data_IF_829238530264
#
_entry.id   IF_829238530264
#
_cell.length_a   1.000
_cell.length_b   1.000
_cell.length_c   1.000
_cell.angle_alpha   90.00
_cell.angle_beta   90.00
_cell.angle_gamma   90.00
#
_symmetry.space_group_name_H-M   'P 1'
#
loop_
_entity.id
_entity.type
_entity.pdbx_description
1 polymer ?
#
# COMPACT_ATOMS: atom_id res chain seq x y z
N UNK A 1 -42.13 53.46 -37.24
CA UNK A 1 -41.84 51.88 -37.37
C UNK A 1 -41.03 51.17 -36.41
N UNK A 2 -40.71 50.57 -35.39
CA UNK A 2 -39.86 50.14 -34.77
C UNK A 2 -39.80 48.53 -35.13
N UNK A 3 -38.64 47.72 -35.36
CA UNK A 3 -38.60 46.67 -35.49
C UNK A 3 -38.43 46.14 -34.11
N UNK A 4 -38.78 45.34 -33.63
CA UNK A 4 -37.63 44.44 -32.44
C UNK A 4 -37.03 43.16 -32.79
N UNK A 5 -35.98 43.39 -32.24
CA UNK A 5 -35.35 41.90 -32.51
C UNK A 5 -34.50 40.96 -31.65
N UNK A 6 -34.99 39.72 -31.31
CA UNK A 6 -35.04 38.87 -30.45
C UNK A 6 -33.76 38.66 -29.77
N UNK A 7 -33.80 38.93 -28.52
CA UNK A 7 -32.36 38.27 -27.70
C UNK A 7 -32.45 37.03 -27.55
N UNK A 8 -31.95 35.90 -27.71
CA UNK A 8 -30.93 34.84 -27.50
C UNK A 8 -29.61 34.42 -27.50
N UNK A 9 -29.57 34.43 -25.74
CA UNK A 9 -28.51 33.78 -25.10
C UNK A 9 -28.24 32.24 -24.85
N UNK A 10 -27.81 32.20 -25.61
CA UNK A 10 -26.77 30.98 -25.66
C UNK A 10 -26.07 30.76 -24.03
N UNK A 11 -26.41 30.15 -23.33
CA UNK A 11 -25.68 30.65 -21.79
C UNK A 11 -24.88 28.98 -22.01
N UNK A 12 -24.02 28.97 -22.45
CA UNK A 12 -22.64 27.60 -22.41
C UNK A 12 -22.30 27.96 -20.93
N UNK A 13 -22.86 26.69 -20.21
CA UNK A 13 -22.51 26.52 -18.95
C UNK A 13 -21.05 25.81 -18.83
N UNK A 14 -19.71 26.55 -18.63
CA UNK A 14 -18.49 26.16 -18.41
C UNK A 14 -18.33 25.70 -17.34
N UNK A 15 -18.25 24.12 -17.21
CA UNK A 15 -17.71 23.55 -15.80
C UNK A 15 -16.41 23.41 -15.58
N UNK A 16 -16.10 23.81 -14.58
CA UNK A 16 -14.72 23.86 -14.04
C UNK A 16 -14.25 22.74 -14.07
N UNK A 17 -12.90 22.48 -14.41
CA UNK A 17 -12.05 21.25 -14.99
C UNK A 17 -11.26 21.92 -13.29
N UNK A 18 -11.92 20.68 -12.60
CA UNK A 18 -10.85 21.01 -11.19
C UNK A 18 -9.91 19.95 -11.29
N UNK A 19 -8.77 20.42 -11.92
CA UNK A 19 -7.31 20.38 -11.94
C UNK A 19 -7.29 19.55 -10.48
N UNK A 20 -7.09 18.16 -9.85
CA UNK A 20 -6.81 17.77 -8.96
C UNK A 20 -5.41 17.74 -8.47
N UNK A 21 -5.03 18.84 -7.61
CA UNK A 21 -3.40 19.21 -6.95
C UNK A 21 -3.06 17.63 -6.48
N UNK A 22 -2.24 17.12 -6.55
CA UNK A 22 -1.79 16.55 -5.82
C UNK A 22 -0.47 17.14 -4.93
N UNK A 23 -0.41 17.18 -3.28
CA UNK A 23 0.28 17.91 -2.59
C UNK A 23 1.41 16.79 -1.99
N UNK A 24 2.65 17.79 -2.20
CA UNK A 24 3.36 16.79 -1.29
C UNK A 24 3.35 16.64 -0.03
N UNK A 25 4.01 15.56 0.05
CA UNK A 25 3.82 14.67 1.17
C UNK A 25 5.19 14.20 1.95
N UNK A 26 5.45 15.44 3.07
CA UNK A 26 6.70 15.45 3.67
C UNK A 26 7.36 14.13 4.51
N UNK A 27 8.17 13.39 4.58
CA UNK A 27 8.99 12.48 5.25
C UNK A 27 9.08 12.72 6.61
N UNK A 28 8.17 11.89 7.51
CA UNK A 28 8.97 12.23 9.20
C UNK A 28 10.37 11.47 9.29
N UNK A 29 11.14 10.87 8.86
CA UNK A 29 12.29 10.55 9.07
C UNK A 29 12.61 9.70 7.48
N UNK A 30 13.83 9.49 7.04
CA UNK A 30 14.61 9.85 6.28
C UNK A 30 15.65 8.51 5.76
N UNK A 31 15.73 7.47 5.17
CA UNK A 31 17.06 6.72 5.41
C UNK A 31 17.61 6.57 3.86
N UNK A 32 18.92 6.47 3.54
CA UNK A 32 18.75 6.02 2.22
C UNK A 32 20.58 5.45 2.24
N UNK A 33 21.07 4.34 1.06
CA UNK A 33 22.13 3.69 1.28
C UNK A 33 22.39 2.89 0.04
N UNK A 34 23.46 2.48 -0.22
CA UNK A 34 24.05 1.60 -1.27
C UNK A 34 24.62 0.51 -0.97
N UNK A 35 24.19 -0.46 -1.88
CA UNK A 35 24.18 -2.12 -1.01
C UNK A 35 25.09 -2.89 -2.73
N UNK A 36 26.23 -3.39 -2.27
CA UNK A 36 27.06 -4.23 -3.47
C UNK A 36 26.37 -5.59 -3.45
N UNK A 37 25.75 -6.22 -2.66
CA UNK A 37 24.64 -7.29 -3.22
C UNK A 37 23.70 -6.96 -3.50
N UNK A 38 23.38 -7.10 -4.89
CA UNK A 38 22.24 -6.95 -5.65
C UNK A 38 20.94 -8.04 -5.24
N UNK A 39 21.34 -9.40 -4.50
CA UNK A 39 20.33 -10.31 -4.11
C UNK A 39 19.69 -9.49 -3.56
N UNK A 40 20.22 -9.10 -2.00
CA UNK A 40 18.73 -8.16 -0.86
C UNK A 40 18.14 -7.21 -1.43
N UNK A 41 18.11 -6.36 -2.64
CA UNK A 41 17.08 -6.00 -3.58
C UNK A 41 16.07 -6.44 -3.49
N UNK A 42 15.51 -7.65 -3.64
CA UNK A 42 14.39 -8.78 -3.30
C UNK A 42 13.64 -8.88 -2.11
N UNK A 43 14.00 -8.65 -1.25
CA UNK A 43 13.47 -8.00 0.22
C UNK A 43 12.96 -6.78 0.00
N UNK A 44 13.51 -5.86 -0.71
CA UNK A 44 12.39 -4.20 -1.29
C UNK A 44 10.63 -5.22 -1.29
N UNK A 45 9.54 -4.95 -0.67
CA UNK A 45 8.18 -5.08 -1.05
C UNK A 45 8.08 -4.44 -2.63
N UNK A 46 7.10 -5.38 -3.16
CA UNK A 46 6.69 -5.34 -4.76
C UNK A 46 5.49 -4.26 -4.64
N UNK A 47 5.01 -4.05 -3.70
CA UNK A 47 4.07 -2.97 -3.18
C UNK A 47 4.77 -1.58 -3.25
N UNK A 48 6.03 -1.37 -2.80
CA UNK A 48 6.59 -0.41 -2.73
C UNK A 48 6.70 0.47 -1.72
N UNK A 49 5.70 -0.25 -0.24
CA UNK A 49 6.16 0.41 0.69
C UNK A 49 5.70 -0.78 2.00
N UNK A 50 6.13 -0.38 2.83
CA UNK A 50 5.94 -1.32 4.34
C UNK A 50 5.29 -0.83 5.26
N UNK A 51 4.40 -1.90 5.73
CA UNK A 51 3.00 -1.99 6.97
C UNK A 51 2.84 -2.34 7.92
N UNK A 52 4.21 -3.43 7.87
CA UNK A 52 4.27 -4.54 9.22
C UNK A 52 5.38 -4.55 9.53
N UNK A 53 5.46 -4.94 10.87
CA UNK A 53 6.50 -4.90 11.91
C UNK A 53 7.87 -5.66 11.64
N UNK A 54 7.35 -7.18 10.99
CA UNK A 54 8.61 -8.14 10.56
C UNK A 54 9.14 -7.94 9.47
N UNK A 55 8.50 -7.56 8.01
CA UNK A 55 8.96 -6.82 6.86
C UNK A 55 9.82 -5.50 7.34
N UNK A 56 9.86 -4.92 7.83
CA UNK A 56 10.29 -3.59 8.39
C UNK A 56 11.63 -4.38 9.05
N UNK A 57 11.81 -5.14 10.24
CA UNK A 57 13.06 -5.48 10.65
C UNK A 57 13.55 -6.41 9.53
N UNK A 58 13.06 -6.97 8.94
CA UNK A 58 13.94 -8.06 8.09
C UNK A 58 14.70 -7.17 7.16
N UNK A 59 14.22 -6.24 6.08
CA UNK A 59 14.49 -5.29 5.40
C UNK A 59 15.45 -4.32 6.08
N UNK A 60 15.06 -4.05 7.29
CA UNK A 60 15.97 -3.04 8.05
C UNK A 60 17.56 -4.00 7.90
N UNK A 61 17.54 -4.78 9.11
CA UNK A 61 18.37 -5.59 9.43
C UNK A 61 19.23 -6.26 7.98
N UNK A 62 19.15 -6.43 7.15
CA UNK A 62 19.40 -6.97 5.69
C UNK A 62 20.13 -5.46 5.33
N UNK A 63 19.93 -4.39 5.24
CA UNK A 63 20.17 -3.27 4.33
C UNK A 63 21.15 -2.28 5.29
N UNK A 64 20.57 -2.63 6.37
CA UNK A 64 21.65 -1.49 7.47
C UNK A 64 21.83 -2.05 8.49
N UNK A 65 22.67 -3.44 8.57
CA UNK A 65 22.86 -4.61 9.77
C UNK A 65 23.67 -3.76 10.96
N UNK A 66 24.02 -2.17 10.91
CA UNK A 66 25.00 -1.88 12.11
C UNK A 66 24.40 -1.27 12.81
N UNK A 67 23.34 -0.83 12.69
CA UNK A 67 22.46 -0.06 12.58
C UNK A 67 20.70 -0.07 13.42
N UNK A 68 20.71 0.73 15.26
CA UNK A 68 19.58 0.30 15.62
C UNK A 68 18.44 0.18 14.96
N UNK A 69 17.40 -0.88 14.97
CA UNK A 69 16.44 -1.02 14.40
C UNK A 69 15.44 0.74 14.41
N UNK A 70 14.82 1.28 13.80
CA UNK A 70 13.71 2.38 13.89
C UNK A 70 12.65 2.31 14.46
N UNK A 71 11.81 2.89 15.87
CA UNK A 71 10.93 2.34 15.84
C UNK A 71 9.55 3.14 15.09
N UNK A 72 9.00 2.13 14.76
CA UNK A 72 7.47 2.74 13.40
C UNK A 72 6.30 2.15 14.40
N UNK A 73 5.60 3.04 14.45
CA UNK A 73 4.39 2.80 14.44
C UNK A 73 3.56 2.21 13.30
N UNK A 74 3.16 1.29 12.48
CA UNK A 74 2.58 1.02 11.59
C UNK A 74 0.89 1.32 11.45
N UNK A 75 0.07 1.38 12.89
CA UNK A 75 -1.01 2.22 12.54
C UNK A 75 -1.24 3.43 12.26
N UNK A 76 0.10 4.13 12.78
CA UNK A 76 0.18 5.53 12.25
C UNK A 76 1.23 6.30 11.22
N UNK A 77 1.95 5.22 10.56
CA UNK A 77 3.28 5.71 9.73
C UNK A 77 3.19 3.97 8.67
N UNK A 78 4.03 4.62 7.86
CA UNK A 78 4.13 3.96 6.66
C UNK A 78 5.77 3.78 6.57
N UNK A 79 6.44 2.80 6.17
CA UNK A 79 7.17 3.22 5.02
C UNK A 79 7.59 3.22 3.65
N UNK A 80 7.50 3.66 2.70
CA UNK A 80 8.08 3.89 1.37
C UNK A 80 9.06 3.63 1.11
N UNK A 81 9.06 2.67 0.22
CA UNK A 81 10.69 2.03 -0.09
C UNK A 81 11.17 2.35 -1.77
N UNK A 82 11.92 3.19 -2.25
CA UNK A 82 12.58 2.67 -3.30
C UNK A 82 13.66 2.48 -3.80
N UNK A 83 13.92 2.05 -4.79
CA UNK A 83 15.13 0.81 -5.38
C UNK A 83 15.61 1.08 -6.92
N UNK A 84 16.66 1.57 -7.10
CA UNK A 84 17.63 1.61 -8.20
C UNK A 84 18.35 0.76 -8.55
N UNK A 85 19.06 0.02 -9.52
CA UNK A 85 19.39 -0.52 -10.15
C UNK A 85 21.15 -0.05 -10.12
N UNK A 86 22.01 -0.64 -9.20
CA UNK A 86 23.51 0.25 -9.38
C UNK A 86 23.55 1.07 -8.51
N UNK A 87 24.60 1.48 -7.66
CA UNK A 87 25.38 2.23 -6.67
C UNK A 87 24.75 3.44 -6.78
N UNK A 88 23.44 3.77 -7.18
CA UNK A 88 23.02 4.69 -7.35
C UNK A 88 21.95 5.52 -6.02
N UNK A 89 22.28 6.96 -6.45
CA UNK A 89 21.53 7.77 -5.38
C UNK A 89 20.49 7.85 -5.95
N UNK A 90 19.29 7.56 -4.59
CA UNK A 90 17.62 7.35 -5.03
C UNK A 90 17.28 8.48 -4.96
N UNK A 91 16.32 8.99 -5.43
CA UNK A 91 15.48 10.27 -5.21
C UNK A 91 14.11 9.51 -5.15
N UNK A 92 13.47 9.98 -4.24
CA UNK A 92 11.65 9.58 -4.25
C UNK A 92 10.96 11.30 -4.04
N UNK A 93 9.81 11.62 -4.05
CA UNK A 93 9.15 12.68 -4.33
C UNK A 93 7.88 12.18 -3.79
N UNK A 94 6.84 11.63 -3.07
CA UNK A 94 5.66 11.27 -2.83
C UNK A 94 4.77 12.39 -3.01
N UNK A 95 3.80 12.51 -3.65
CA UNK A 95 2.54 13.42 -3.36
C UNK A 95 1.11 12.58 -3.25
N UNK A 96 0.49 12.72 -2.73
CA UNK A 96 -1.27 12.67 -2.29
C UNK A 96 -1.84 13.02 -3.15
N UNK A 97 -2.96 13.10 -3.65
CA UNK A 97 -4.59 13.67 -4.14
C UNK A 97 -5.16 13.96 -3.18
N UNK A 98 -6.49 14.53 -3.09
CA UNK A 98 -7.02 14.44 -2.58
C UNK A 98 -8.62 13.26 -2.12
N UNK A 99 -8.28 12.07 -2.96
CA UNK A 99 -8.84 10.87 -2.76
C UNK A 99 -7.79 10.14 -1.41
N UNK A 100 -6.80 10.75 -0.99
CA UNK A 100 -5.95 9.58 -0.37
C UNK A 100 -4.55 8.69 -1.20
N UNK A 101 -4.88 8.88 -2.43
CA UNK A 101 -3.73 8.45 -3.40
C UNK A 101 -2.69 8.84 -3.53
N UNK A 102 -1.82 8.04 -2.50
CA UNK A 102 -0.42 8.29 -2.66
C UNK A 102 0.54 7.89 -3.81
N UNK A 103 1.46 8.70 -4.53
CA UNK A 103 2.20 8.52 -5.67
C UNK A 103 3.28 9.03 -5.63
N UNK A 104 4.39 8.32 -5.98
CA UNK A 104 5.63 8.09 -6.01
C UNK A 104 6.82 7.52 -7.00
N UNK A 105 7.53 8.71 -7.61
CA UNK A 105 8.57 7.94 -8.56
C UNK A 105 9.44 7.93 -8.23
N UNK A 106 10.09 6.49 -8.76
CA UNK A 106 11.78 6.60 -8.06
C UNK A 106 12.87 6.56 -9.51
N UNK A 107 13.53 8.21 -8.82
CA UNK A 107 14.63 8.45 -9.60
C UNK A 107 15.84 7.74 -9.02
N UNK A 108 17.09 7.64 -10.18
CA UNK A 108 18.36 7.60 -9.80
C UNK A 108 19.50 8.50 -10.47
N UNK A 109 20.55 8.63 -10.02
CA UNK A 109 21.82 8.72 -10.57
C UNK A 109 21.80 7.35 -11.96
N UNK A 110 22.46 7.92 -13.00
CA UNK A 110 22.99 6.88 -13.88
C UNK A 110 24.02 5.78 -13.84
N UNK A 111 24.42 5.81 -12.52
CA UNK A 111 25.97 4.58 -12.42
C UNK A 111 25.75 3.10 -12.40
N UNK A 112 26.57 2.45 -13.26
CA UNK A 112 26.81 1.54 -13.82
C UNK A 112 27.22 0.43 -12.37
N UNK A 113 26.77 -0.59 -12.55
CA UNK A 113 27.72 -1.15 -11.23
C UNK A 113 26.81 -2.75 -10.79
N UNK A 114 27.51 -3.18 -9.57
CA UNK A 114 27.16 -4.44 -9.28
C UNK A 114 26.12 -3.56 -7.45
N UNK A 115 25.15 -4.17 -7.27
CA UNK A 115 24.07 -4.06 -6.39
C UNK A 115 23.09 -2.68 -6.53
N UNK A 116 22.51 -2.03 -5.59
CA UNK A 116 21.62 -0.89 -5.82
C UNK A 116 21.62 0.03 -5.01
N UNK A 117 21.34 1.02 -5.00
CA UNK A 117 20.86 2.04 -4.68
C UNK A 117 19.51 1.92 -3.41
N UNK A 118 19.59 2.75 -2.47
CA UNK A 118 18.03 2.60 -2.02
C UNK A 118 17.59 3.91 -0.99
N UNK A 119 16.42 4.20 -1.14
CA UNK A 119 15.64 5.27 -0.12
C UNK A 119 14.12 5.03 0.48
N UNK A 120 14.11 4.93 1.52
CA UNK A 120 13.30 4.42 2.66
C UNK A 120 12.76 6.02 3.38
N UNK A 121 11.63 6.13 2.91
CA UNK A 121 10.55 7.89 3.86
C UNK A 121 9.80 7.08 4.60
N UNK A 122 9.61 7.06 6.13
CA UNK A 122 8.86 7.22 6.86
C UNK A 122 7.61 8.01 6.75
N UNK A 123 6.49 8.29 6.61
CA UNK A 123 5.58 9.04 6.49
C UNK A 123 4.01 8.86 7.44
N UNK A 124 3.56 9.49 7.61
CA UNK A 124 2.08 9.87 8.38
C UNK A 124 1.27 8.73 7.19
N UNK A 125 0.40 7.58 7.83
CA UNK A 125 -0.10 6.81 7.18
C UNK A 125 -1.75 7.53 7.32
N UNK A 126 -2.11 8.59 7.69
CA UNK A 126 -3.31 9.23 7.97
C UNK A 126 -3.81 9.63 6.75
N UNK A 127 -4.75 9.70 6.20
CA UNK A 127 -5.80 9.99 5.07
C UNK A 127 -4.94 8.92 3.61
N UNK A 128 -3.96 8.40 3.48
CA UNK A 128 -3.76 7.47 2.91
C UNK A 128 -4.44 6.09 2.18
N UNK A 129 -5.17 5.80 1.47
CA UNK A 129 -5.77 4.92 1.13
C UNK A 129 -4.98 3.71 0.00
N UNK A 130 -4.30 4.38 -0.89
CA UNK A 130 -2.72 3.61 -1.43
C UNK A 130 -1.99 4.40 -2.02
N UNK A 131 -0.90 3.40 -2.13
CA UNK A 131 0.22 3.77 -2.85
C UNK A 131 0.45 3.50 -3.90
N UNK A 132 0.84 3.94 -5.28
CA UNK A 132 1.20 3.35 -6.37
C UNK A 132 -0.19 2.66 -7.05
N UNK A 133 -1.31 3.03 -7.00
CA UNK A 133 -2.30 2.07 -7.02
C UNK A 133 -2.55 0.61 -5.98
N UNK A 134 -1.59 0.49 -5.03
CA UNK A 134 -1.82 -0.66 -4.38
C UNK A 134 -1.80 -0.21 -2.90
N UNK A 135 -3.71 -0.94 -2.60
CA UNK A 135 -3.94 -0.59 -1.52
C UNK A 135 -3.29 -0.47 0.05
N UNK A 136 -3.29 0.03 0.64
CA UNK A 136 -2.92 0.02 2.38
C UNK A 136 -4.09 -0.65 3.20
N UNK A 137 -3.94 -1.67 2.79
CA UNK A 137 -4.79 -2.51 3.92
C UNK A 137 -4.93 -2.24 4.72
N UNK A 138 -5.98 -1.44 5.84
CA UNK A 138 -6.18 -1.68 7.31
C UNK A 138 -5.63 -3.17 7.87
N UNK A 139 -4.60 -3.07 8.44
CA UNK A 139 -4.04 -4.65 9.15
C UNK A 139 -5.23 -4.50 10.07
N UNK A 140 -6.02 -4.92 9.52
CA UNK A 140 -7.11 -5.89 11.27
C UNK A 140 -6.08 -6.35 12.14
N UNK A 141 -6.07 -5.75 13.26
CA UNK A 141 -4.93 -6.45 14.15
C UNK A 141 -5.34 -7.78 14.14
N UNK A 142 -4.95 -8.49 13.91
CA UNK A 142 -4.77 -10.25 13.90
C UNK A 142 -4.27 -9.99 15.29
N UNK A 143 -5.22 -10.21 15.98
CA UNK A 143 -4.96 -10.37 17.77
C UNK A 143 -4.04 -11.39 18.11
N UNK A 144 -3.10 -11.44 19.15
CA UNK A 144 -1.76 -12.07 19.29
C UNK A 144 -2.05 -13.37 19.44
N UNK A 145 -3.16 -14.31 19.28
CA UNK A 145 -4.03 -15.33 18.92
C UNK A 145 -4.55 -15.30 17.84
N UNK A 146 -4.68 -14.97 16.83
CA UNK A 146 -5.21 -14.88 15.82
C UNK A 146 -4.45 -16.05 14.59
N UNK A 147 -5.45 -16.75 13.78
CA UNK A 147 -5.32 -16.96 12.41
C UNK A 147 -5.73 -16.35 11.27
N UNK A 148 -5.13 -16.32 10.18
CA UNK A 148 -6.10 -15.40 9.11
C UNK A 148 -5.30 -16.53 7.85
N UNK A 149 -6.74 -16.31 7.33
CA UNK A 149 -7.19 -17.70 5.96
C UNK A 149 -7.63 -16.95 5.36
N UNK A 150 -6.74 -16.84 4.01
CA UNK A 150 -7.57 -16.97 2.54
C UNK A 150 -8.21 -18.03 2.30
N UNK A 151 -9.09 -18.17 1.87
CA UNK A 151 -10.03 -19.17 1.19
C UNK A 151 -10.45 -18.46 0.01
N UNK A 152 -9.81 -19.53 -0.69
CA UNK A 152 -10.27 -18.98 -2.59
C UNK A 152 -10.90 -20.46 -3.01
N UNK A 153 -12.41 -20.42 -3.62
CA UNK A 153 -13.38 -21.53 -3.56
C UNK A 153 -14.67 -21.36 -3.60
N UNK A 154 -15.80 -22.03 -3.70
CA UNK A 154 -16.59 -22.07 -3.62
C UNK A 154 -17.65 -22.79 -2.36
N UNK A 155 -18.02 -21.71 -1.45
CA UNK A 155 -18.70 -21.65 -0.10
C UNK A 155 -20.36 -22.69 -1.08
N UNK A 156 -20.38 -24.21 0.26
CA UNK A 156 -21.60 -24.23 -0.16
C UNK A 156 -22.21 -24.75 1.41
N UNK A 157 -23.37 -23.72 1.33
CA UNK A 157 -24.37 -24.01 3.07
C UNK A 157 -24.72 -25.53 2.39
N UNK A 158 -25.42 -26.29 3.56
CA UNK A 158 -26.22 -27.20 3.61
C UNK A 158 -27.16 -27.20 4.61
N UNK A 159 -28.12 -27.39 4.21
CA UNK A 159 -29.16 -27.98 5.20
C UNK A 159 -29.83 -29.22 5.72
N UNK A 160 -29.19 -28.83 7.19
CA UNK A 160 -29.42 -30.04 7.87
C UNK A 160 -30.71 -29.84 8.84
N UNK A 161 -31.46 -31.35 8.81
CA UNK A 161 -33.05 -31.24 9.53
C UNK A 161 -33.15 -32.52 10.12
N UNK A 162 -33.93 -32.89 10.98
CA UNK A 162 -34.09 -32.70 12.23
C UNK A 162 -33.41 -33.72 12.93
N UNK A 163 -32.77 -33.65 13.60
CA UNK A 163 -32.39 -34.81 14.58
C UNK A 163 -30.70 -35.43 14.91
N UNK A 164 -29.75 -34.90 14.48
CA UNK A 164 -28.24 -34.39 15.07
C UNK A 164 -27.51 -33.82 14.35
N UNK A 165 -27.87 -32.53 14.35
CA UNK A 165 -27.40 -30.78 13.77
C UNK A 165 -26.07 -30.80 13.42
N UNK A 166 -25.77 -30.12 11.98
CA UNK A 166 -24.63 -29.06 11.67
C UNK A 166 -25.58 -28.09 11.10
N UNK A 167 -26.09 -26.92 11.71
CA UNK A 167 -26.28 -26.02 11.75
C UNK A 167 -24.50 -24.66 11.20
N UNK A 168 -23.54 -25.44 10.82
CA UNK A 168 -22.78 -24.64 10.20
C UNK A 168 -22.30 -24.84 8.88
N UNK A 169 -21.47 -23.28 8.83
CA UNK A 169 -21.09 -23.45 7.30
C UNK A 169 -19.50 -24.09 6.98
N UNK A 170 -19.23 -25.36 6.77
CA UNK A 170 -18.56 -25.35 6.83
C UNK A 170 -17.05 -25.22 5.29
N UNK A 171 -15.83 -24.97 5.74
CA UNK A 171 -15.22 -24.37 4.49
C UNK A 171 -13.46 -25.68 4.86
N UNK A 172 -13.44 -26.37 3.27
CA UNK A 172 -12.74 -27.43 3.42
C UNK A 172 -11.39 -26.95 2.18
N UNK A 173 -10.33 -27.59 3.04
CA UNK A 173 -9.12 -27.50 1.87
C UNK A 173 -8.13 -29.01 2.02
N UNK A 174 -7.95 -29.45 1.18
CA UNK A 174 -6.79 -30.35 1.42
C UNK A 174 -6.80 -31.21 2.41
N UNK A 175 -7.96 -31.96 2.58
CA UNK A 175 -8.73 -32.87 3.92
C UNK A 175 -8.52 -32.38 5.32
N UNK A 176 -8.18 -30.77 5.22
CA UNK A 176 -8.55 -30.35 6.07
C UNK A 176 -10.61 -29.66 6.23
N UNK A 177 -11.11 -29.72 7.20
CA UNK A 177 -12.23 -29.43 7.27
C UNK A 177 -12.61 -28.24 8.39
N UNK A 178 -12.71 -27.53 8.07
CA UNK A 178 -13.62 -26.33 9.77
C UNK A 178 -14.91 -26.16 9.46
N UNK A 179 -15.49 -25.94 10.35
CA UNK A 179 -16.63 -25.90 10.97
C UNK A 179 -16.80 -24.10 11.27
N UNK A 180 -17.82 -23.37 10.49
CA UNK A 180 -17.88 -21.52 10.78
C UNK A 180 -18.77 -21.92 11.59
N UNK A 181 -19.36 -21.45 12.80
CA UNK A 181 -20.41 -20.99 13.70
C UNK A 181 -20.54 -19.31 13.47
N UNK A 182 -21.30 -18.67 12.92
CA UNK A 182 -21.26 -17.29 12.36
C UNK A 182 -22.22 -16.53 13.75
N UNK A 183 -23.27 -17.70 14.92
CA UNK A 183 -23.83 -17.01 15.67
C UNK A 183 -25.45 -17.45 14.95
#
# INVERSE_FOLDING_TARGET
>A
MPIRLLTTLCLLAILPVVAFAASPVEPIEMWSGKIRDESLRKLAPKSGFISDQQIWKKVWTAWQPNQELPKVNFSKELILVGTVSGPNLVIMRPTMDNNGNLKFLVAGTKIGGPGFGYRLLKIDRKEIKSVNGTTVTEETPVAQDSISVKVIGTLKAGIVAIGGETTGTTITAKNITWELDFG
#
